data_IF_153498569282
#
_entry.id   IF_153498569282
#
_cell.length_a   1.000
_cell.length_b   1.000
_cell.length_c   1.000
_cell.angle_alpha   90.00
_cell.angle_beta   90.00
_cell.angle_gamma   90.00
#
_symmetry.space_group_name_H-M   'P 1'
#
loop_
_entity.id
_entity.type
_entity.pdbx_description
1 polymer ?
#
# COMPACT_ATOMS: atom_id res chain seq x y z
N UNK A 1 9.32 8.23 11.01
CA UNK A 1 8.99 6.83 10.98
C UNK A 1 10.17 5.88 10.19
N UNK A 2 10.64 4.94 10.54
CA UNK A 2 11.48 4.25 9.41
C UNK A 2 10.27 3.45 8.55
N UNK A 3 10.91 3.92 7.03
CA UNK A 3 9.81 2.98 6.00
C UNK A 3 10.28 1.58 5.91
N UNK A 4 11.50 0.83 6.24
CA UNK A 4 11.83 -0.23 6.11
C UNK A 4 11.44 -0.96 7.56
N UNK A 5 10.88 -0.38 8.65
CA UNK A 5 9.61 -1.15 9.62
C UNK A 5 8.48 -1.58 8.76
N UNK A 6 7.96 -0.18 8.19
CA UNK A 6 6.55 -0.18 7.52
C UNK A 6 6.54 -1.66 6.82
N UNK A 7 7.88 -1.96 6.06
CA UNK A 7 7.81 -3.12 4.83
C UNK A 7 8.19 -4.27 5.84
N UNK A 8 9.00 -4.03 6.98
CA UNK A 8 8.98 -5.28 7.92
C UNK A 8 7.72 -6.01 8.36
N UNK A 9 7.26 -5.22 8.67
CA UNK A 9 5.44 -5.32 8.98
C UNK A 9 4.49 -5.95 8.70
N UNK A 10 4.66 -5.65 6.85
CA UNK A 10 4.17 -6.34 5.97
C UNK A 10 4.60 -7.33 5.71
N UNK A 11 5.70 -7.72 5.79
CA UNK A 11 6.45 -9.17 5.39
C UNK A 11 6.16 -10.28 7.20
N UNK A 12 6.17 -9.43 8.02
CA UNK A 12 5.40 -9.94 9.03
C UNK A 12 4.44 -10.77 9.02
N UNK A 13 3.49 -9.85 8.70
CA UNK A 13 1.62 -10.07 8.81
C UNK A 13 1.32 -11.35 7.98
N UNK A 14 2.16 -11.23 6.76
CA UNK A 14 1.82 -12.62 6.01
C UNK A 14 2.35 -13.89 6.81
N UNK A 15 3.18 -14.09 6.98
CA UNK A 15 3.74 -15.08 8.12
C UNK A 15 2.57 -15.23 9.51
N UNK A 16 2.48 -14.44 9.85
CA UNK A 16 1.32 -14.36 10.90
C UNK A 16 0.37 -14.79 10.16
N UNK A 17 -0.43 -14.07 9.37
CA UNK A 17 -1.86 -14.94 9.17
C UNK A 17 -1.33 -16.29 8.34
N UNK A 18 -0.64 -16.17 7.51
CA UNK A 18 -0.94 -17.74 7.00
C UNK A 18 -0.61 -19.17 8.12
N UNK A 19 0.24 -18.72 8.64
CA UNK A 19 0.89 -19.77 9.91
C UNK A 19 -0.31 -19.81 10.72
N UNK A 20 -1.17 -18.84 11.31
CA UNK A 20 -2.28 -18.99 12.10
C UNK A 20 -3.50 -18.69 11.27
N UNK A 21 -3.35 -19.17 10.22
CA UNK A 21 -5.03 -18.63 9.04
C UNK A 21 -6.37 -19.04 9.80
N UNK A 22 -6.30 -20.04 10.54
CA UNK A 22 -7.98 -20.49 10.94
C UNK A 22 -8.24 -19.76 12.37
N UNK A 23 -6.76 -19.48 13.32
CA UNK A 23 -7.20 -18.86 14.36
C UNK A 23 -7.60 -17.15 14.42
N UNK A 24 -7.18 -16.50 12.99
CA UNK A 24 -7.32 -15.08 12.67
C UNK A 24 -8.52 -15.25 11.80
N UNK A 25 -9.17 -16.29 11.19
CA UNK A 25 -10.46 -15.92 10.29
C UNK A 25 -11.48 -16.32 12.05
N UNK A 26 -11.44 -17.07 12.69
CA UNK A 26 -12.20 -16.92 13.62
C UNK A 26 -12.52 -15.73 14.52
N UNK A 27 -11.94 -14.83 14.09
CA UNK A 27 -11.34 -13.64 15.04
C UNK A 27 -11.76 -12.35 13.99
N UNK A 28 -13.17 -12.09 14.01
CA UNK A 28 -13.62 -11.51 12.52
C UNK A 28 -12.81 -9.81 12.73
N UNK A 29 -12.74 -9.02 14.57
CA UNK A 29 -11.51 -7.84 14.52
C UNK A 29 -10.47 -8.31 14.05
N UNK A 30 -9.86 -9.17 14.42
CA UNK A 30 -8.62 -9.57 14.24
C UNK A 30 -8.35 -9.37 11.98
N UNK A 31 -9.24 -9.58 11.80
CA UNK A 31 -9.81 -9.63 9.99
C UNK A 31 -9.62 -7.98 9.64
N UNK A 32 -10.30 -7.82 10.12
CA UNK A 32 -10.79 -6.41 10.31
C UNK A 32 -9.61 -5.27 10.16
N UNK A 33 -8.55 -5.86 11.46
CA UNK A 33 -7.21 -5.13 11.86
C UNK A 33 -6.14 -4.64 11.01
N UNK A 34 -6.27 -6.57 10.54
CA UNK A 34 -5.52 -6.95 9.38
C UNK A 34 -5.71 -5.91 8.35
N UNK A 35 -7.04 -5.88 7.59
CA UNK A 35 -7.08 -5.13 6.10
C UNK A 35 -6.93 -3.59 6.46
N UNK A 36 -7.30 -3.19 7.49
CA UNK A 36 -7.23 -1.99 7.92
C UNK A 36 -5.65 -1.24 7.79
N UNK A 37 -5.06 -2.26 8.31
CA UNK A 37 -3.32 -2.11 8.08
C UNK A 37 -2.80 -2.08 6.71
N UNK A 38 -2.98 -3.24 6.36
CA UNK A 38 -3.09 -3.29 4.65
C UNK A 38 -3.48 -1.60 3.74
N UNK A 39 -4.57 -1.80 3.94
CA UNK A 39 -5.57 -0.73 3.46
C UNK A 39 -4.46 0.24 3.76
N UNK A 40 -4.12 0.72 4.71
CA UNK A 40 -3.40 2.52 4.92
C UNK A 40 -2.01 2.01 3.73
N UNK A 41 -1.65 1.13 4.39
CA UNK A 41 -0.05 1.16 3.71
C UNK A 41 -0.24 1.04 2.04
N UNK A 42 -0.92 0.64 1.70
CA UNK A 42 -1.36 0.89 -0.18
C UNK A 42 -1.35 2.48 -0.63
N UNK A 43 -1.46 3.27 0.88
CA UNK A 43 -2.00 4.82 0.50
C UNK A 43 0.06 5.54 1.31
N UNK A 44 0.85 4.62 1.41
CA UNK A 44 2.32 5.05 1.69
C UNK A 44 3.06 5.88 0.99
N UNK A 45 3.54 6.74 1.46
CA UNK A 45 4.54 8.03 1.13
C UNK A 45 5.53 7.03 -0.23
N UNK A 46 6.38 6.11 0.65
CA UNK A 46 7.40 5.34 0.29
C UNK A 46 7.03 3.98 -1.23
N UNK A 47 7.23 4.33 -1.86
CA UNK A 47 7.18 3.11 -3.16
C UNK A 47 7.15 1.76 -3.03
N UNK A 48 8.24 1.32 -1.83
CA UNK A 48 8.45 0.02 -1.64
C UNK A 48 7.50 -0.44 -0.66
N UNK A 49 6.86 0.20 0.00
CA UNK A 49 6.11 0.01 1.35
C UNK A 49 4.51 -0.32 0.53
N UNK A 50 4.47 0.53 -0.29
CA UNK A 50 2.97 0.58 -1.77
C UNK A 50 3.06 -0.73 -2.24
N UNK A 51 4.29 -1.15 -2.57
CA UNK A 51 4.51 -2.28 -3.51
C UNK A 51 4.49 -3.88 -2.52
N UNK A 52 4.85 -3.64 -1.88
CA UNK A 52 4.61 -4.94 -0.63
C UNK A 52 3.01 -5.08 -0.15
N UNK A 53 2.19 -3.34 0.10
CA UNK A 53 1.16 -3.88 1.04
C UNK A 53 0.27 -4.51 -0.70
N UNK A 54 0.66 -4.08 -1.58
CA UNK A 54 -0.15 -4.50 -2.79
C UNK A 54 -0.15 -6.20 -2.80
N UNK A 55 1.43 -6.02 -2.85
CA UNK A 55 1.50 -8.21 -2.78
C UNK A 55 1.28 -8.89 -1.57
N UNK A 56 0.55 -7.95 -0.66
CA UNK A 56 -0.21 -9.17 0.54
C UNK A 56 -1.02 -8.81 0.02
N UNK A 57 -1.87 -7.69 0.24
CA UNK A 57 -3.61 -7.38 -0.87
C UNK A 57 -3.88 -8.77 -1.23
N UNK A 58 -2.90 -8.66 -2.74
CA UNK A 58 -3.45 -9.67 -3.74
C UNK A 58 -3.19 -11.32 -3.07
N UNK A 59 -1.98 -11.70 -1.95
CA UNK A 59 -2.27 -12.78 -1.38
C UNK A 59 -3.27 -13.29 -0.36
N UNK A 60 -3.73 -12.13 0.19
CA UNK A 60 -4.83 -12.11 1.40
C UNK A 60 -6.28 -12.24 0.67
N UNK A 61 -6.45 -11.92 -0.56
CA UNK A 61 -7.64 -11.96 -1.75
C UNK A 61 -7.58 -13.43 -2.43
N UNK A 62 -6.28 -13.64 -2.83
CA UNK A 62 -5.96 -15.31 -3.30
C UNK A 62 -6.30 -16.23 -2.73
N UNK A 63 -6.02 -16.18 -0.87
CA UNK A 63 -6.55 -17.34 0.07
C UNK A 63 -7.77 -17.38 0.44
N UNK A 64 -8.85 -16.38 -0.52
CA UNK A 64 -10.16 -16.18 0.19
C UNK A 64 -9.71 -15.16 1.77
N UNK A 65 -8.22 -14.76 2.24
CA UNK A 65 -8.57 -14.34 3.45
C UNK A 65 -9.21 -13.44 4.14
N UNK A 66 -9.15 -12.50 3.56
CA UNK A 66 -10.02 -11.54 2.50
C UNK A 66 -10.65 -11.23 1.79
N UNK A 67 -12.16 -10.97 1.86
CA UNK A 67 -13.21 -10.48 0.33
C UNK A 67 -13.16 -9.54 0.10
N UNK A 68 -13.03 -9.20 -1.52
CA UNK A 68 -12.99 -7.80 -2.44
C UNK A 68 -14.72 -7.33 -2.32
N UNK A 69 -15.32 -6.88 -1.41
CA UNK A 69 -16.35 -5.90 -0.96
C UNK A 69 -16.39 -4.44 -1.78
N UNK A 70 -17.95 -4.51 -2.15
CA UNK A 70 -17.94 -2.94 -2.89
C UNK A 70 -17.28 -2.17 -1.76
N UNK A 71 -17.47 -1.91 -0.88
CA UNK A 71 -16.71 -1.07 0.10
C UNK A 71 -14.91 -0.34 -0.57
N UNK A 72 -14.69 -1.65 -0.43
CA UNK A 72 -13.25 -1.77 -1.33
C UNK A 72 -13.18 -1.26 -2.53
N UNK A 73 -13.88 -1.92 -3.52
CA UNK A 73 -13.79 -1.49 -4.68
C UNK A 73 -14.02 0.07 -5.10
N UNK A 74 -14.89 0.74 -4.04
CA UNK A 74 -15.63 2.20 -4.63
C UNK A 74 -14.22 2.71 -3.83
N UNK A 75 -14.04 2.27 -2.66
CA UNK A 75 -12.28 3.35 -2.34
C UNK A 75 -11.57 3.28 -3.46
N UNK A 76 -10.41 2.13 -3.96
CA UNK A 76 -10.51 2.00 -4.47
C UNK A 76 -10.34 2.66 -6.55
N UNK A 77 -11.43 2.38 -6.63
CA UNK A 77 -12.12 3.59 -7.88
C UNK A 77 -11.93 4.49 -7.66
N UNK A 78 -12.15 5.44 -6.37
CA UNK A 78 -11.93 6.34 -5.99
C UNK A 78 -10.47 7.08 -6.24
N UNK A 79 -9.54 6.22 -5.49
CA UNK A 79 -8.21 6.45 -5.88
C UNK A 79 -7.97 6.68 -6.80
N UNK A 80 -7.82 5.88 -7.89
CA UNK A 80 -7.62 5.63 -9.45
C UNK A 80 -8.03 7.29 -9.60
N UNK A 81 -9.17 7.70 -9.14
CA UNK A 81 -9.29 8.91 -9.93
C UNK A 81 -8.66 10.53 -9.48
N UNK A 82 -7.74 10.08 -8.67
CA UNK A 82 -6.56 10.98 -7.90
C UNK A 82 -5.91 11.96 -8.79
N UNK A 83 -5.74 13.30 -9.11
CA UNK A 83 -5.24 14.09 -10.01
C UNK A 83 -3.48 14.36 -9.95
N UNK A 84 -3.25 13.97 -10.84
CA UNK A 84 -1.95 14.19 -10.52
C UNK A 84 -1.27 15.72 -10.41
N UNK A 85 -0.70 15.84 -9.74
CA UNK A 85 0.25 17.21 -9.68
C UNK A 85 0.73 18.03 -11.09
N UNK A 86 0.02 19.46 -10.71
CA UNK A 86 0.71 19.88 -12.07
C UNK A 86 1.99 19.80 -12.14
N UNK A 87 2.76 18.95 -13.15
CA UNK A 87 4.22 19.67 -13.12
C UNK A 87 4.68 20.90 -13.35
N UNK A 88 5.67 20.99 -12.01
CA UNK A 88 6.27 22.08 -11.92
C UNK A 88 7.36 22.05 -13.26
N UNK A 89 7.14 23.95 -13.95
CA UNK A 89 7.63 24.14 -14.52
C UNK A 89 9.30 24.23 -14.11
N UNK A 90 10.01 23.23 -14.68
CA UNK A 90 11.59 23.72 -13.89
C UNK A 90 11.76 24.96 -15.05
N UNK A 91 12.15 25.87 -14.19
CA UNK A 91 12.69 27.71 -14.53
C UNK A 91 14.18 26.71 -15.32
N UNK A 92 13.95 27.56 -16.77
CA UNK A 92 14.91 27.37 -17.31
C UNK A 92 15.97 28.08 -16.83
N UNK A 93 17.10 27.11 -16.36
CA UNK A 93 18.34 27.46 -15.56
C UNK A 93 19.34 27.78 -17.73
N UNK A 94 18.92 28.89 -17.79
CA UNK A 94 19.67 29.24 -19.11
C UNK A 94 21.20 28.57 -18.79
N UNK A 95 21.85 28.14 -19.93
CA UNK A 95 23.31 27.30 -19.51
C UNK A 95 24.34 28.68 -20.15
N UNK A 96 24.75 29.16 -18.90
CA UNK A 96 25.43 30.56 -19.24
C UNK A 96 26.71 29.73 -19.43
N UNK A 97 26.87 29.36 -20.53
CA UNK A 97 28.07 28.87 -21.12
C UNK A 97 29.09 30.87 -20.89
N UNK A 98 30.38 30.42 -20.19
CA UNK A 98 30.83 31.78 -20.19
C UNK A 98 31.88 32.07 -20.99
N UNK A 99 31.68 32.98 -22.26
CA UNK A 99 32.67 33.15 -22.85
C UNK A 99 33.61 33.80 -22.54
N UNK A 100 35.23 33.20 -22.12
CA UNK A 100 36.41 33.45 -22.33
C UNK A 100 37.03 32.12 -22.44
#
# INVERSE_FOLDING_TARGET
SSWHARFSVLTYLQIMVFYNLFTILSNEQAVQDVRAVVIRLLEDEQLEVREMAATTLSGFLQCNFLAMDASMQTHFEALCKTRLPKKRKRGSVVDTIPSV
#
